data_IF_572794410623
#
_entry.id   IF_572794410623
#
_cell.length_a   1.000
_cell.length_b   1.000
_cell.length_c   1.000
_cell.angle_alpha   90.00
_cell.angle_beta   90.00
_cell.angle_gamma   90.00
#
_symmetry.space_group_name_H-M   'P 1'
#
loop_
_entity.id
_entity.type
_entity.pdbx_description
1 polymer ?
#
# COMPACT_ATOMS: atom_id res chain seq x y z
N UNK A 1 2.26 -29.95 -3.44
CA UNK A 1 3.26 -28.63 -3.36
C UNK A 1 3.12 -27.75 -4.51
N UNK A 2 1.64 -27.19 -4.28
CA UNK A 2 1.58 -26.25 -3.87
C UNK A 2 1.52 -24.78 -4.89
N UNK A 3 0.05 -24.84 -5.58
CA UNK A 3 -0.35 -23.82 -6.34
C UNK A 3 -0.22 -22.45 -6.38
N UNK A 4 0.28 -21.97 -5.34
CA UNK A 4 0.45 -20.66 -4.60
C UNK A 4 1.52 -20.08 -5.28
N UNK A 5 2.95 -20.73 -5.53
CA UNK A 5 3.80 -20.20 -5.88
C UNK A 5 3.85 -19.75 -7.33
N UNK A 6 3.35 -20.81 -7.80
CA UNK A 6 2.90 -20.35 -9.95
C UNK A 6 2.16 -19.16 -10.09
N UNK A 7 1.12 -18.83 -8.79
CA UNK A 7 0.68 -17.88 -9.45
C UNK A 7 1.04 -16.70 -9.24
N UNK A 8 1.99 -16.33 -8.08
CA UNK A 8 2.98 -15.40 -7.73
C UNK A 8 4.19 -14.85 -8.70
N UNK A 9 4.67 -15.79 -9.10
CA UNK A 9 5.46 -16.12 -10.38
C UNK A 9 4.65 -15.53 -11.37
N UNK A 10 3.67 -15.84 -12.09
CA UNK A 10 2.84 -15.77 -13.12
C UNK A 10 2.72 -14.25 -12.82
N UNK A 11 1.96 -13.79 -11.72
CA UNK A 11 1.62 -12.21 -11.49
C UNK A 11 3.45 -11.51 -11.56
N UNK A 12 4.25 -11.93 -10.73
CA UNK A 12 5.41 -11.38 -11.41
C UNK A 12 6.04 -10.88 -12.62
N UNK A 13 6.26 -11.90 -13.36
CA UNK A 13 6.67 -11.67 -14.91
C UNK A 13 5.43 -10.99 -15.97
N UNK A 14 4.34 -11.12 -15.23
CA UNK A 14 3.12 -10.57 -16.09
C UNK A 14 3.24 -8.67 -15.98
N UNK A 15 3.77 -8.36 -14.19
CA UNK A 15 4.84 -6.78 -14.08
C UNK A 15 5.54 -6.78 -15.02
N UNK A 16 6.72 -7.61 -15.28
CA UNK A 16 8.00 -7.44 -15.47
C UNK A 16 7.90 -7.19 -16.76
N UNK A 17 6.94 -7.63 -17.96
CA UNK A 17 6.33 -7.96 -19.22
C UNK A 17 5.74 -6.16 -19.82
N UNK A 18 5.04 -5.77 -18.93
CA UNK A 18 4.57 -4.40 -19.09
C UNK A 18 5.49 -3.49 -18.97
N UNK A 19 6.49 -3.30 -18.34
CA UNK A 19 8.02 -2.65 -18.56
C UNK A 19 9.08 -2.60 -19.40
N UNK A 20 8.42 -3.55 -20.39
CA UNK A 20 9.54 -3.27 -21.72
C UNK A 20 8.59 -2.78 -22.64
N UNK A 21 8.26 -1.43 -23.05
CA UNK A 21 8.61 -0.64 -23.99
C UNK A 21 8.23 0.42 -23.63
N UNK A 22 8.46 1.73 -23.31
CA UNK A 22 8.77 3.30 -23.88
C UNK A 22 9.92 3.68 -23.86
N UNK A 23 10.78 3.12 -25.20
CA UNK A 23 12.28 3.08 -25.46
C UNK A 23 12.46 4.66 -25.98
N UNK A 24 11.26 5.91 -26.00
CA UNK A 24 11.37 7.31 -26.09
C UNK A 24 11.04 7.74 -24.77
N UNK A 25 11.13 7.35 -23.53
CA UNK A 25 11.04 8.10 -22.07
C UNK A 25 12.37 8.16 -21.89
N UNK A 26 12.78 9.38 -21.52
CA UNK A 26 13.97 9.76 -21.01
C UNK A 26 14.62 9.07 -19.86
N UNK A 27 13.99 7.86 -19.54
CA UNK A 27 14.17 7.29 -18.06
C UNK A 27 14.74 5.54 -18.69
N UNK A 28 14.73 5.46 -19.67
CA UNK A 28 16.11 3.82 -20.02
C UNK A 28 17.09 4.34 -19.94
N UNK A 29 17.44 5.50 -20.08
CA UNK A 29 19.31 6.11 -20.35
C UNK A 29 19.67 5.64 -18.96
N UNK A 30 19.55 6.23 -18.19
CA UNK A 30 19.46 5.71 -16.59
C UNK A 30 20.48 4.35 -16.13
N UNK A 31 20.08 3.16 -17.02
CA UNK A 31 20.50 2.36 -16.61
C UNK A 31 21.95 1.54 -17.13
N UNK A 32 22.77 2.27 -18.48
CA UNK A 32 23.60 2.39 -19.01
C UNK A 32 25.21 3.63 -18.41
N UNK A 33 24.16 4.62 -17.43
CA UNK A 33 25.46 5.62 -17.66
C UNK A 33 26.22 4.91 -16.22
N UNK A 34 25.51 4.86 -15.47
CA UNK A 34 26.03 4.13 -13.66
C UNK A 34 27.15 2.65 -13.78
N UNK A 35 27.41 2.24 -15.23
CA UNK A 35 28.20 0.76 -15.16
C UNK A 35 30.06 1.82 -15.82
N UNK A 36 29.78 2.89 -16.58
CA UNK A 36 30.77 3.53 -16.98
C UNK A 36 31.19 4.44 -16.32
N UNK A 37 31.20 5.16 -15.39
CA UNK A 37 31.87 6.20 -14.54
C UNK A 37 32.55 7.48 -15.52
N UNK A 38 31.41 8.17 -16.50
CA UNK A 38 31.79 8.46 -17.11
C UNK A 38 30.63 10.13 -16.66
N UNK A 39 31.03 11.13 -15.88
CA UNK A 39 30.75 12.32 -15.91
C UNK A 39 29.07 12.56 -16.42
N UNK A 40 28.47 12.35 -15.90
CA UNK A 40 27.58 14.45 -15.68
C UNK A 40 26.95 14.26 -14.65
N UNK A 41 26.84 15.44 -14.09
CA UNK A 41 26.61 15.63 -12.57
C UNK A 41 25.04 15.98 -12.40
N UNK A 42 24.09 15.36 -12.20
CA UNK A 42 22.72 15.22 -11.91
C UNK A 42 22.16 13.84 -11.41
N UNK A 43 22.63 13.22 -10.67
CA UNK A 43 21.52 12.34 -10.04
C UNK A 43 22.05 12.66 -8.18
N UNK A 44 20.40 13.26 -7.72
CA UNK A 44 19.88 13.44 -6.74
C UNK A 44 18.36 13.18 -6.66
N UNK A 45 17.84 11.82 -7.44
CA UNK A 45 16.93 11.43 -7.16
C UNK A 45 16.54 10.17 -7.78
N UNK A 46 17.07 9.64 -6.40
CA UNK A 46 16.62 7.95 -6.31
C UNK A 46 16.19 7.59 -5.25
N UNK A 47 14.41 7.78 -5.11
CA UNK A 47 13.79 8.08 -4.41
C UNK A 47 12.98 9.64 -3.83
N UNK A 48 12.09 10.21 -4.67
CA UNK A 48 11.51 11.32 -4.24
C UNK A 48 9.98 11.06 -4.16
N UNK A 49 9.92 10.35 -3.10
CA UNK A 49 8.15 10.14 -2.17
C UNK A 49 8.51 12.19 -1.96
N UNK A 50 7.73 12.56 -3.04
CA UNK A 50 7.88 14.13 -2.72
C UNK A 50 6.60 14.65 -1.05
N UNK A 51 7.82 14.77 -0.36
CA UNK A 51 7.43 15.23 1.27
C UNK A 51 6.56 16.45 0.90
N UNK A 52 6.41 17.15 0.25
CA UNK A 52 5.60 18.00 -0.29
C UNK A 52 4.07 18.42 -1.00
N UNK A 53 3.91 16.51 -1.27
CA UNK A 53 2.91 16.55 -2.50
C UNK A 53 2.15 16.42 -1.00
N UNK A 54 0.52 16.87 -1.80
CA UNK A 54 -0.38 17.16 -1.01
C UNK A 54 -1.46 15.62 -1.31
N UNK A 55 -1.70 15.30 -0.58
CA UNK A 55 -2.27 13.34 -0.69
C UNK A 55 -4.02 13.89 -0.96
N UNK A 56 -4.27 13.45 -1.87
CA UNK A 56 -5.80 14.13 -2.46
C UNK A 56 -7.13 12.96 -2.81
N UNK A 57 -6.55 11.63 -2.82
CA UNK A 57 -7.38 10.84 -1.75
C UNK A 57 -6.23 9.40 -1.80
N UNK A 58 -7.00 8.62 -0.84
CA UNK A 58 -6.18 7.26 -0.24
C UNK A 58 -7.08 6.03 -1.37
N UNK A 59 -6.34 5.31 -1.97
CA UNK A 59 -7.05 4.12 -2.34
C UNK A 59 -6.97 2.91 -1.48
N UNK A 60 -8.13 2.07 -1.34
CA UNK A 60 -7.56 0.97 -0.11
C UNK A 60 -7.70 -0.25 -1.14
N UNK A 61 -8.10 -1.48 -1.00
CA UNK A 61 -7.76 -2.55 -1.48
C UNK A 61 -9.26 -3.20 -1.09
N UNK A 62 -9.95 -2.97 0.12
CA UNK A 62 -11.35 -3.13 0.89
C UNK A 62 -11.70 -2.11 1.23
N UNK A 63 -13.27 -2.34 1.66
CA UNK A 63 -13.62 -0.74 2.43
C UNK A 63 -14.72 -1.64 3.74
N UNK A 64 -14.62 -2.80 3.57
CA UNK A 64 -14.97 -3.55 4.38
C UNK A 64 -14.86 -5.21 4.24
N UNK A 65 -14.45 -5.51 6.11
CA UNK A 65 -13.98 -6.83 6.48
C UNK A 65 -14.94 -7.25 7.51
N UNK A 66 -14.84 -8.64 7.23
CA UNK A 66 -15.79 -9.72 8.36
C UNK A 66 -15.19 -10.49 8.79
N UNK A 67 -14.55 -10.52 10.03
CA UNK A 67 -13.65 -11.23 10.90
C UNK A 67 -14.31 -12.48 12.10
N UNK A 68 -13.59 -13.37 11.97
CA UNK A 68 -13.84 -14.50 13.21
C UNK A 68 -12.80 -13.35 14.49
N UNK A 69 -13.25 -13.74 15.67
CA UNK A 69 -12.43 -13.19 16.71
C UNK A 69 -11.27 -13.63 16.64
N UNK A 70 -10.06 -13.18 17.45
CA UNK A 70 -8.61 -13.64 16.47
C UNK A 70 -8.19 -13.42 15.22
N UNK A 71 -9.03 -13.17 14.01
CA UNK A 71 -8.58 -13.05 12.61
C UNK A 71 -8.02 -11.95 12.44
N UNK A 72 -7.29 -12.29 11.28
CA UNK A 72 -6.28 -10.94 10.72
C UNK A 72 -6.21 -10.98 9.36
N UNK A 73 -6.83 -9.72 8.79
CA UNK A 73 -6.61 -8.50 7.86
C UNK A 73 -5.92 -7.99 7.70
N UNK A 74 -5.07 -8.19 6.02
CA UNK A 74 -3.89 -6.88 5.47
C UNK A 74 -4.37 -6.25 5.05
N UNK A 75 -4.59 -4.94 4.73
CA UNK A 75 -5.36 -3.66 3.99
C UNK A 75 -3.84 -3.53 3.25
N UNK A 76 -4.28 -3.52 1.73
CA UNK A 76 -3.02 -2.42 0.90
C UNK A 76 -3.80 -1.52 0.91
N UNK A 77 -3.07 -0.39 0.99
CA UNK A 77 -3.29 0.93 0.52
C UNK A 77 -2.35 1.75 0.19
N UNK A 78 -2.82 2.75 -0.68
CA UNK A 78 -1.98 3.69 -1.40
C UNK A 78 -2.10 5.13 -1.43
N UNK A 79 -1.60 6.38 -1.03
CA UNK A 79 -1.62 7.43 -1.33
C UNK A 79 -1.80 8.18 -2.68
N UNK A 80 -2.70 8.79 -3.02
CA UNK A 80 -2.90 9.30 -4.79
C UNK A 80 -2.48 10.72 -4.62
N UNK A 81 -1.63 11.67 -5.11
CA UNK A 81 -1.16 10.68 -6.28
C UNK A 81 0.14 9.56 -5.93
N UNK A 82 0.50 9.09 -6.59
CA UNK A 82 1.56 7.94 -6.45
C UNK A 82 2.88 8.24 -5.56
N UNK A 83 3.41 9.54 -6.12
CA UNK A 83 4.55 9.96 -5.69
C UNK A 83 4.54 10.56 -3.49
N UNK A 84 2.93 10.71 -3.41
CA UNK A 84 2.85 10.84 -1.68
C UNK A 84 3.46 10.22 -1.02
N UNK A 85 4.29 10.78 -0.07
CA UNK A 85 4.73 9.91 1.13
C UNK A 85 3.54 9.31 1.95
N UNK A 86 3.49 7.70 1.86
CA UNK A 86 3.07 6.70 2.49
C UNK A 86 2.70 7.35 3.55
N UNK A 87 4.15 7.43 4.61
CA UNK A 87 4.38 7.28 5.61
C UNK A 87 3.60 8.74 6.98
N UNK A 88 2.88 9.47 5.62
CA UNK A 88 1.72 10.67 6.47
C UNK A 88 0.81 9.74 6.87
N UNK A 89 0.02 8.71 6.46
CA UNK A 89 -0.61 8.30 6.66
C UNK A 89 -0.75 7.67 8.44
N UNK A 90 -1.88 7.92 8.34
CA UNK A 90 -2.25 7.07 10.30
C UNK A 90 -2.87 6.50 10.50
N UNK A 91 -3.12 5.24 11.12
CA UNK A 91 -4.40 4.42 10.85
C UNK A 91 -5.07 4.37 12.60
N UNK A 92 -6.43 4.43 12.58
CA UNK A 92 -6.92 4.61 14.13
C UNK A 92 -8.03 3.88 14.12
N UNK A 93 -8.74 3.63 15.27
CA UNK A 93 -9.73 2.88 15.43
C UNK A 93 -10.54 3.13 16.00
N UNK A 94 -11.62 3.18 15.89
CA UNK A 94 -13.30 3.55 16.54
C UNK A 94 -13.53 2.96 17.88
N UNK A 95 -13.02 1.58 18.41
CA UNK A 95 -12.99 0.56 19.35
C UNK A 95 -11.76 -0.49 18.99
N UNK A 96 -10.88 -0.29 20.17
CA UNK A 96 -9.82 -1.09 20.24
C UNK A 96 -10.41 -2.44 20.88
N UNK A 97 -11.15 -2.48 21.77
CA UNK A 97 -11.74 -3.87 21.95
C UNK A 97 -12.73 -4.82 20.90
N UNK A 98 -12.74 -4.23 19.79
CA UNK A 98 -13.32 -5.16 18.66
C UNK A 98 -12.22 -4.99 17.63
N UNK A 99 -11.49 -4.28 17.56
CA UNK A 99 -10.57 -4.48 16.55
C UNK A 99 -8.92 -3.17 16.21
N UNK A 100 -8.03 -4.08 16.34
CA UNK A 100 -6.85 -3.51 16.52
C UNK A 100 -6.69 -3.21 15.07
N UNK A 101 -5.69 -1.89 14.44
CA UNK A 101 -4.90 -1.97 13.44
C UNK A 101 -3.55 -1.48 13.94
N UNK A 102 -2.50 -1.98 13.08
CA UNK A 102 -1.21 -1.27 13.08
C UNK A 102 -0.71 -0.48 11.86
N UNK A 103 0.54 0.29 11.75
CA UNK A 103 1.40 1.55 11.16
C UNK A 103 0.84 1.02 9.69
N UNK A 104 1.18 -0.39 9.43
CA UNK A 104 1.25 -1.64 8.24
C UNK A 104 0.17 -1.56 7.48
N UNK A 105 -1.23 -1.43 7.86
CA UNK A 105 -2.79 -1.15 7.69
C UNK A 105 -2.94 -2.99 7.87
N UNK A 106 -2.51 -3.88 9.18
CA UNK A 106 -2.49 -4.85 9.50
C UNK A 106 -3.97 -4.95 10.45
N UNK A 107 -5.10 -5.59 9.93
CA UNK A 107 -6.11 -5.28 11.02
C UNK A 107 -5.86 -6.47 11.60
N UNK A 108 -6.45 -6.78 13.08
CA UNK A 108 -6.77 -8.06 14.20
C UNK A 108 -8.02 -7.89 14.96
N UNK A 109 -9.39 -8.76 14.53
CA UNK A 109 -10.05 -8.81 15.23
C UNK A 109 -9.55 -9.28 16.54
N UNK A 110 -10.36 -8.52 17.79
CA UNK A 110 -10.02 -8.99 19.47
C UNK A 110 -11.28 -9.44 20.03
N UNK A 111 -12.55 -8.69 19.66
CA UNK A 111 -13.58 -8.98 19.89
C UNK A 111 -15.07 -9.02 19.53
N UNK A 112 -16.22 -9.44 19.68
CA UNK A 112 -17.16 -9.55 19.03
C UNK A 112 -17.45 -8.14 19.05
N UNK A 113 -17.85 -7.39 17.64
CA UNK A 113 -19.12 -6.04 17.19
C UNK A 113 -18.57 -5.72 15.80
N UNK A 114 -18.79 -4.39 16.08
CA UNK A 114 -18.15 -3.55 15.03
C UNK A 114 -17.80 -2.41 15.27
N UNK A 115 -16.57 -2.40 14.61
CA UNK A 115 -15.32 -0.99 14.74
C UNK A 115 -15.08 -0.53 13.25
N UNK A 116 -14.63 0.73 13.11
CA UNK A 116 -14.27 1.96 12.15
C UNK A 116 -13.00 1.55 11.76
N UNK A 117 -12.58 1.28 11.16
CA UNK A 117 -10.50 1.82 10.76
C UNK A 117 -10.73 2.57 9.75
N UNK A 118 -9.65 3.92 10.15
CA UNK A 118 -9.77 4.76 9.93
C UNK A 118 -7.97 5.35 9.60
N UNK A 119 -8.03 4.91 8.26
CA UNK A 119 -7.10 5.97 7.39
C UNK A 119 -7.11 7.45 7.03
N UNK A 120 -5.82 8.49 7.83
CA UNK A 120 -6.46 9.51 7.36
C UNK A 120 -4.77 10.33 7.32
N UNK A 121 -4.23 11.42 6.46
CA UNK A 121 -3.54 12.10 6.49
C UNK A 121 -3.53 13.42 7.40
N UNK A 122 -4.42 13.59 8.41
CA UNK A 122 -5.32 14.91 8.79
C UNK A 122 -6.19 15.79 8.16
N UNK A 123 -6.42 15.36 6.38
CA UNK A 123 -6.78 16.71 5.85
C UNK A 123 -8.01 15.53 4.66
N UNK A 124 -7.61 14.50 4.45
CA UNK A 124 -8.45 13.30 4.12
C UNK A 124 -8.38 11.77 4.55
N UNK A 125 -9.39 11.21 4.84
CA UNK A 125 -9.70 9.89 4.84
C UNK A 125 -10.08 9.13 4.42
N UNK A 126 -10.00 7.57 4.61
CA UNK A 126 -11.21 6.69 4.39
C UNK A 126 -11.32 6.01 5.36
N UNK A 127 -12.57 5.22 5.40
CA UNK A 127 -13.22 3.86 6.40
C UNK A 127 -13.28 3.09 6.00
N UNK A 128 -12.94 2.19 6.91
CA UNK A 128 -13.03 0.32 6.33
C UNK A 128 -13.84 -0.09 7.62
N UNK A 129 -14.97 -0.23 7.50
CA UNK A 129 -15.87 -1.09 8.56
C UNK A 129 -15.98 -2.58 8.59
N UNK A 130 -15.04 -2.68 10.15
CA UNK A 130 -14.84 -4.16 10.27
C UNK A 130 -15.83 -4.60 11.44
N UNK A 131 -16.64 -5.74 10.52
CA UNK A 131 -17.08 -6.60 11.38
C UNK A 131 -16.83 -7.97 12.05
N UNK A 132 -16.67 -8.33 13.38
CA UNK A 132 -16.44 -9.23 13.78
C UNK A 132 -17.39 -10.04 14.19
N UNK A 133 -17.49 -11.21 13.98
CA UNK A 133 -18.60 -12.23 14.53
C UNK A 133 -18.39 -13.79 14.49
N UNK A 134 -18.99 -14.26 15.36
CA UNK A 134 -18.67 -16.28 14.88
C UNK A 134 -18.93 -16.40 13.83
N UNK A 135 -18.15 -16.66 12.90
CA UNK A 135 -18.12 -17.51 11.39
C UNK A 135 -19.15 -18.68 12.09
N UNK A 136 -20.20 -18.86 11.72
CA UNK A 136 -20.79 -20.24 12.16
C UNK A 136 -20.43 -21.48 10.98
#
# INVERSE_FOLDING_TARGET
MDGRLEYIVIVIILIEKEMRIDLKNRSIGLFLCVILGFACNRYADFDYFDRDAVITDIYTNISEAVLAPGGIQQVTYWPIPANADPMKLKWTTSNSEVAIVNEWGVITAVGKGSADIIVSDGSISKTILVTVNLQE
#
